data_IF_668038516397
#
_entry.id   IF_668038516397
#
_cell.length_a   1.000
_cell.length_b   1.000
_cell.length_c   1.000
_cell.angle_alpha   90.00
_cell.angle_beta   90.00
_cell.angle_gamma   90.00
#
_symmetry.space_group_name_H-M   'P 1'
#
loop_
_entity.id
_entity.type
_entity.pdbx_description
1 polymer ?
#
# COMPACT_ATOMS: atom_id res chain seq x y z
N UNK A 1 -11.15 3.88 -8.38
CA UNK A 1 -10.52 3.50 -7.81
C UNK A 1 -10.17 2.52 -6.65
N UNK A 2 -9.76 1.65 -6.17
CA UNK A 2 -10.35 1.25 -5.03
C UNK A 2 -9.65 1.45 -3.93
N UNK A 3 -10.01 2.38 -2.26
CA UNK A 3 -9.81 2.42 -1.44
C UNK A 3 -9.10 1.25 -0.38
N UNK A 4 -7.67 0.82 -0.38
CA UNK A 4 -7.51 0.13 0.46
C UNK A 4 -6.74 0.92 2.25
N UNK A 5 -6.87 -0.23 3.50
CA UNK A 5 -6.22 0.60 4.42
C UNK A 5 -5.04 -0.43 4.62
N UNK A 6 -4.19 0.26 4.84
CA UNK A 6 -2.64 -0.34 4.95
C UNK A 6 -1.96 -0.04 6.07
N UNK A 7 -1.21 -1.10 6.82
CA UNK A 7 -0.48 -0.70 8.17
C UNK A 7 1.25 -1.29 7.59
N UNK A 8 1.75 -0.61 8.62
CA UNK A 8 2.97 -0.87 8.31
C UNK A 8 3.91 -0.52 10.12
N UNK A 9 4.74 -1.84 10.53
CA UNK A 9 5.15 -2.11 11.82
C UNK A 9 6.74 -1.36 11.57
N UNK A 10 7.06 0.13 12.26
CA UNK A 10 8.47 0.55 12.09
C UNK A 10 9.00 0.84 13.48
N UNK A 11 10.43 0.17 13.72
CA UNK A 11 10.96 1.22 14.91
C UNK A 11 11.25 2.18 15.11
N UNK A 12 11.13 3.05 16.56
CA UNK A 12 10.94 4.12 16.78
C UNK A 12 11.97 4.82 15.92
N UNK A 13 13.08 4.64 15.41
CA UNK A 13 14.46 4.90 15.10
C UNK A 13 13.69 5.49 13.44
N UNK A 14 13.19 4.56 12.72
CA UNK A 14 12.95 4.32 11.88
C UNK A 14 11.67 5.46 11.81
N UNK A 15 10.76 5.53 12.68
CA UNK A 15 9.58 6.59 12.31
C UNK A 15 10.41 8.19 12.40
N UNK A 16 11.44 7.82 13.45
CA UNK A 16 11.83 9.21 13.80
C UNK A 16 12.70 9.80 12.15
N UNK A 17 13.00 9.06 11.61
CA UNK A 17 13.43 9.40 10.16
C UNK A 17 12.97 9.65 9.37
N UNK A 18 11.81 9.22 9.28
CA UNK A 18 10.54 9.85 8.53
C UNK A 18 9.87 10.64 8.46
N UNK A 19 9.94 11.39 9.94
CA UNK A 19 9.96 12.71 10.76
C UNK A 19 10.19 13.88 9.75
N UNK A 20 11.61 13.29 10.04
CA UNK A 20 12.70 13.78 9.65
C UNK A 20 12.89 14.30 7.81
N UNK A 21 12.26 13.06 7.35
CA UNK A 21 12.16 13.25 5.64
C UNK A 21 11.24 11.79 5.33
N UNK A 22 10.25 12.58 5.22
CA UNK A 22 9.09 12.04 5.17
C UNK A 22 9.46 11.49 3.56
N UNK A 23 10.57 11.42 2.53
CA UNK A 23 10.25 10.91 1.10
C UNK A 23 10.30 9.83 1.39
N UNK A 24 10.72 8.82 2.87
CA UNK A 24 10.82 7.14 1.97
C UNK A 24 9.33 6.74 2.41
N UNK A 25 8.22 7.69 2.38
CA UNK A 25 6.83 7.00 3.12
C UNK A 25 6.36 6.15 2.13
N UNK A 26 6.28 6.73 0.73
CA UNK A 26 6.43 6.12 -0.08
C UNK A 26 6.55 4.49 -0.56
N UNK A 27 7.96 4.26 -0.32
CA UNK A 27 8.64 3.31 -0.42
C UNK A 27 8.11 1.83 0.78
N UNK A 28 7.64 2.66 1.87
CA UNK A 28 7.72 2.09 2.86
C UNK A 28 6.19 1.47 2.70
N UNK A 29 5.31 2.10 2.16
CA UNK A 29 4.03 1.45 1.88
C UNK A 29 3.60 0.61 0.86
N UNK A 30 4.72 0.46 -0.25
CA UNK A 30 4.65 -0.39 -1.45
C UNK A 30 4.79 -2.50 -0.72
N UNK A 31 3.60 -2.86 -0.53
CA UNK A 31 3.62 -4.00 0.02
C UNK A 31 4.66 -5.14 -0.61
N UNK A 32 5.04 -5.82 0.79
CA UNK A 32 5.43 -7.27 0.07
C UNK A 32 4.62 -8.02 -0.93
N UNK A 33 3.34 -7.96 -1.13
CA UNK A 33 3.00 -8.64 -2.08
C UNK A 33 3.00 -7.85 -3.81
N UNK A 34 3.15 -6.83 -3.63
CA UNK A 34 3.60 -6.05 -5.05
C UNK A 34 4.96 -6.78 -5.28
N UNK A 35 6.22 -6.65 -4.27
CA UNK A 35 7.23 -6.66 -4.00
C UNK A 35 7.59 -8.42 -4.62
N UNK A 36 6.23 -9.19 -4.20
CA UNK A 36 6.95 -10.70 -4.64
C UNK A 36 6.32 -10.66 -5.48
N UNK A 37 5.17 -10.09 -6.33
CA UNK A 37 4.37 -10.48 -7.62
C UNK A 37 5.66 -10.29 -8.99
N UNK A 38 6.75 -8.59 -8.00
CA UNK A 38 7.41 -8.24 -9.11
C UNK A 38 8.42 -9.50 -10.06
N UNK A 39 9.22 -10.27 -9.33
CA UNK A 39 9.67 -11.24 -9.86
C UNK A 39 8.58 -12.14 -11.43
N UNK A 40 7.61 -12.49 -10.63
CA UNK A 40 6.56 -13.24 -11.73
C UNK A 40 6.41 -12.03 -13.02
N UNK A 41 6.24 -10.94 -12.60
CA UNK A 41 5.80 -10.19 -13.69
C UNK A 41 7.48 -9.87 -14.35
N UNK A 42 8.24 -9.64 -13.80
CA UNK A 42 10.06 -9.52 -14.55
C UNK A 42 10.19 -11.23 -15.30
N UNK A 43 9.30 -12.12 -15.08
CA UNK A 43 10.23 -13.54 -15.67
C UNK A 43 8.66 -13.49 -16.84
N UNK A 44 7.88 -12.50 -16.39
CA UNK A 44 6.83 -12.58 -17.88
C UNK A 44 7.19 -11.90 -19.13
N UNK A 45 8.04 -10.38 -18.42
CA UNK A 45 9.16 -9.72 -19.16
C UNK A 45 9.86 -10.28 -19.99
N UNK A 46 10.24 -11.28 -19.40
CA UNK A 46 11.90 -11.78 -19.47
C UNK A 46 11.23 -12.91 -21.10
N UNK A 47 10.32 -13.00 -20.91
CA UNK A 47 9.39 -14.15 -21.80
C UNK A 47 8.94 -13.08 -23.16
N UNK A 48 8.74 -12.11 -22.50
CA UNK A 48 8.42 -11.51 -24.20
C UNK A 48 9.51 -10.74 -24.53
N UNK A 49 11.02 -11.00 -24.09
CA UNK A 49 12.36 -10.09 -25.11
C UNK A 49 12.50 -11.08 -26.15
N UNK A 50 12.36 -10.27 -27.18
CA UNK A 50 12.01 -10.25 -28.81
C UNK A 50 11.11 -9.77 -29.00
N UNK A 51 9.70 -10.07 -28.26
CA UNK A 51 8.42 -9.98 -28.82
C UNK A 51 7.48 -8.51 -27.86
N UNK A 52 8.00 -7.75 -27.44
CA UNK A 52 7.74 -6.73 -26.48
C UNK A 52 7.68 -5.76 -27.37
N UNK A 53 8.93 -5.37 -28.19
CA UNK A 53 9.46 -4.32 -28.35
C UNK A 53 8.37 -4.09 -30.20
N UNK A 54 8.36 -5.43 -30.75
CA UNK A 54 7.60 -5.54 -31.75
C UNK A 54 6.21 -5.25 -31.72
N UNK A 55 5.20 -5.61 -30.03
CA UNK A 55 3.99 -5.79 -30.17
C UNK A 55 3.62 -4.16 -29.64
N UNK A 56 4.93 -3.56 -28.78
CA UNK A 56 4.53 -2.21 -28.40
C UNK A 56 4.48 -1.03 -29.76
N UNK A 57 5.22 -1.36 -30.99
CA UNK A 57 5.36 -0.91 -32.26
C UNK A 57 4.32 -1.17 -32.98
N UNK A 58 3.56 -2.04 -32.92
CA UNK A 58 2.26 -2.33 -33.57
C UNK A 58 1.17 -1.88 -32.50
N UNK A 59 1.40 -1.76 -31.24
CA UNK A 59 0.21 -0.84 -30.80
C UNK A 59 0.36 1.34 -30.70
N UNK A 60 1.63 1.69 -31.20
CA UNK A 60 1.98 2.68 -31.20
C UNK A 60 1.42 3.07 -32.71
N UNK A 61 1.84 2.17 -33.69
CA UNK A 61 1.66 2.43 -35.37
C UNK A 61 -0.14 3.16 -35.02
N UNK A 62 -1.12 1.38 -34.44
CA UNK A 62 -2.50 1.45 -34.18
C UNK A 62 -2.91 2.67 -33.47
N UNK A 63 -2.16 3.36 -32.84
CA UNK A 63 -2.86 4.84 -31.73
C UNK A 63 -3.37 6.01 -32.78
N UNK A 64 -4.11 6.87 -32.10
CA UNK A 64 -4.67 8.11 -32.69
C UNK A 64 -3.14 9.45 -32.42
N UNK A 65 -3.65 10.03 -33.54
CA UNK A 65 -1.95 10.80 -33.43
C UNK A 65 -1.66 11.45 -32.45
N UNK A 66 -2.86 12.19 -31.58
CA UNK A 66 -2.94 13.11 -30.30
C UNK A 66 -1.74 12.02 -29.17
N UNK A 67 -2.66 10.71 -29.21
CA UNK A 67 -2.04 9.74 -27.97
C UNK A 67 -0.65 9.50 -28.41
N UNK A 68 -0.11 9.61 -29.77
CA UNK A 68 1.12 8.83 -30.49
C UNK A 68 2.14 9.78 -29.91
N UNK A 69 1.72 11.81 -29.97
CA UNK A 69 2.33 12.62 -29.73
C UNK A 69 3.04 12.79 -28.03
N UNK A 70 1.58 12.48 -27.44
CA UNK A 70 1.82 12.56 -25.63
C UNK A 70 2.98 11.43 -25.34
N UNK A 71 3.01 10.47 -26.10
CA UNK A 71 3.72 9.28 -26.14
C UNK A 71 5.25 9.16 -26.41
N UNK A 72 5.29 10.02 -27.30
CA UNK A 72 6.88 10.30 -27.44
C UNK A 72 7.07 11.18 -26.99
N UNK A 73 6.29 12.12 -26.42
CA UNK A 73 7.22 13.34 -25.71
C UNK A 73 7.55 12.87 -24.45
N UNK A 74 6.26 11.88 -23.64
CA UNK A 74 7.16 11.23 -22.58
C UNK A 74 7.70 10.31 -22.76
N UNK A 75 8.11 9.55 -23.78
CA UNK A 75 9.29 8.44 -23.73
C UNK A 75 10.67 9.96 -23.91
N UNK A 76 10.71 10.67 -25.10
CA UNK A 76 11.98 11.55 -24.97
C UNK A 76 12.42 11.98 -23.46
N UNK A 77 11.22 12.19 -22.88
CA UNK A 77 11.48 13.29 -21.52
C UNK A 77 12.40 11.90 -20.36
N UNK A 78 11.84 10.76 -20.58
CA UNK A 78 12.26 9.50 -20.43
C UNK A 78 13.79 9.29 -20.94
N UNK A 79 14.37 9.74 -22.04
CA UNK A 79 15.71 9.63 -22.23
C UNK A 79 15.72 8.35 -23.50
N UNK A 80 14.32 7.94 -23.45
CA UNK A 80 14.23 6.85 -24.32
C UNK A 80 13.95 7.50 -26.45
N UNK A 81 14.42 6.87 -27.12
CA UNK A 81 14.55 6.82 -28.56
C UNK A 81 12.73 6.12 -29.02
N UNK A 82 12.09 7.36 -29.53
CA UNK A 82 10.71 6.97 -29.43
C UNK A 82 10.43 5.81 -30.85
N UNK A 83 11.35 6.64 -32.44
CA UNK A 83 11.62 5.48 -33.25
C UNK A 83 12.50 4.67 -33.37
N UNK A 84 13.77 4.20 -32.36
CA UNK A 84 14.28 3.18 -32.17
C UNK A 84 13.04 1.97 -31.56
N UNK A 85 12.25 2.46 -30.33
CA UNK A 85 11.58 1.88 -29.86
C UNK A 85 10.60 0.56 -30.59
N UNK A 86 10.02 2.05 -31.57
CA UNK A 86 8.99 1.54 -32.95
C UNK A 86 9.90 0.94 -33.66
N UNK A 87 11.39 1.21 -34.10
CA UNK A 87 11.59 -0.10 -35.25
C UNK A 87 12.09 -1.79 -34.26
N UNK A 88 11.60 -1.77 -33.16
CA UNK A 88 11.89 -2.40 -31.96
C UNK A 88 13.40 -2.57 -31.55
N UNK A 89 13.90 -1.63 -31.44
CA UNK A 89 15.36 -1.45 -31.32
C UNK A 89 15.31 -0.82 -29.80
N UNK A 90 16.51 -0.83 -29.03
CA UNK A 90 16.26 -0.53 -27.87
C UNK A 90 15.47 -0.76 -26.47
N UNK A 91 15.32 -1.80 -26.68
CA UNK A 91 15.07 -2.97 -25.49
C UNK A 91 15.58 -2.97 -24.51
N UNK A 92 17.32 -2.56 -24.68
CA UNK A 92 18.19 -2.65 -23.68
C UNK A 92 17.90 -1.35 -23.22
N UNK A 93 17.81 -0.11 -23.40
CA UNK A 93 17.75 1.03 -22.71
C UNK A 93 16.60 1.04 -22.35
N UNK A 94 15.63 0.25 -22.37
CA UNK A 94 14.59 0.27 -21.90
C UNK A 94 14.36 0.06 -20.93
N UNK A 95 15.05 -1.32 -20.64
CA UNK A 95 15.43 -2.32 -19.87
C UNK A 95 16.54 -1.71 -18.74
N UNK A 96 17.53 -1.23 -19.11
CA UNK A 96 18.50 -0.31 -17.89
C UNK A 96 17.55 0.78 -17.38
N UNK A 97 16.63 1.68 -18.55
CA UNK A 97 15.85 3.11 -17.77
C UNK A 97 14.78 2.05 -16.14
N UNK A 98 14.56 0.65 -16.72
CA UNK A 98 13.53 0.18 -15.56
C UNK A 98 14.40 -0.56 -14.33
N UNK A 99 15.63 -0.87 -14.54
CA UNK A 99 16.14 -1.29 -13.85
C UNK A 99 17.00 0.02 -12.78
N UNK A 100 17.09 0.66 -13.18
CA UNK A 100 17.59 1.99 -12.38
C UNK A 100 16.42 2.60 -11.62
N UNK A 101 15.14 2.42 -12.21
CA UNK A 101 14.12 3.31 -11.91
C UNK A 101 13.80 2.22 -10.25
N UNK A 102 13.74 0.26 -10.67
CA UNK A 102 13.89 -0.34 -10.11
C UNK A 102 14.65 -0.33 -8.62
N UNK A 103 16.11 0.24 -9.02
CA UNK A 103 17.18 0.64 -8.03
C UNK A 103 16.77 1.79 -6.79
N UNK A 104 16.50 2.53 -7.67
CA UNK A 104 16.08 3.99 -6.96
C UNK A 104 14.58 3.37 -6.00
N UNK A 105 13.79 2.48 -6.59
CA UNK A 105 13.01 2.47 -5.62
C UNK A 105 13.29 0.82 -4.92
N UNK A 106 14.42 0.61 -4.46
CA UNK A 106 15.03 -0.60 -3.85
C UNK A 106 14.63 -1.27 -4.03
N UNK A 107 14.16 -1.88 -5.43
CA UNK A 107 13.38 -3.11 -5.84
C UNK A 107 15.04 -3.84 -6.67
N UNK A 108 15.11 -5.16 -6.41
CA UNK A 108 16.32 -6.08 -7.03
C UNK A 108 16.09 -6.29 -7.90
N UNK A 109 17.14 -6.56 -9.40
CA UNK A 109 16.91 -7.52 -10.04
C UNK A 109 17.27 -8.90 -9.73
N UNK A 110 16.74 -10.47 -9.68
CA UNK A 110 16.91 -11.76 -9.39
C UNK A 110 18.69 -11.79 -10.12
N UNK A 111 19.43 -12.28 -9.31
CA UNK A 111 20.83 -12.19 -9.82
C UNK A 111 22.02 -11.54 -9.36
N UNK A 112 21.57 -10.54 -9.05
CA UNK A 112 23.01 -9.33 -8.47
C UNK A 112 23.35 -9.59 -6.89
N UNK A 113 24.61 -9.35 -6.81
CA UNK A 113 25.02 -9.99 -5.56
C UNK A 113 24.50 -8.90 -4.33
N UNK A 114 24.30 -9.06 -3.16
CA UNK A 114 24.08 -8.22 -2.19
C UNK A 114 24.88 -6.51 -2.36
N UNK A 115 24.04 -5.39 -2.61
CA UNK A 115 25.02 -4.54 -2.51
C UNK A 115 25.31 -3.69 -1.09
N UNK A 116 26.05 -3.82 -0.63
CA UNK A 116 26.65 -3.18 0.74
C UNK A 116 25.79 -1.81 1.42
N UNK A 117 25.11 -1.30 0.85
CA UNK A 117 24.34 -0.14 1.27
C UNK A 117 22.66 -0.52 1.81
N UNK A 118 22.05 -1.71 0.78
CA UNK A 118 20.72 -1.66 1.03
C UNK A 118 20.10 -2.52 2.40
N UNK A 119 21.12 -2.49 3.45
CA UNK A 119 20.46 -3.14 4.52
C UNK A 119 19.94 -2.13 5.44
N UNK A 120 20.76 -0.74 5.36
CA UNK A 120 20.56 -0.35 6.24
C UNK A 120 18.57 1.09 6.40
N UNK A 121 18.17 0.48 5.04
CA UNK A 121 16.73 1.27 4.65
C UNK A 121 16.03 0.02 5.12
N UNK A 122 16.20 -1.03 5.34
CA UNK A 122 15.24 -2.05 5.79
C UNK A 122 15.18 -2.72 6.97
N UNK A 123 16.10 -2.49 7.84
CA UNK A 123 16.65 -1.89 9.17
C UNK A 123 15.12 -1.17 10.12
N UNK A 124 14.41 -1.97 10.26
CA UNK A 124 13.47 -0.96 11.00
C UNK A 124 12.28 -1.22 10.81
N UNK A 125 11.99 -1.85 9.42
CA UNK A 125 10.66 -2.07 8.90
C UNK A 125 10.18 -3.72 9.89
N UNK A 126 9.02 -3.79 10.16
CA UNK A 126 8.56 -4.86 11.04
C UNK A 126 7.51 -5.80 9.81
N UNK A 127 6.62 -6.50 10.61
CA UNK A 127 5.37 -6.40 9.35
C UNK A 127 5.00 -5.46 8.69
N UNK A 128 3.99 -6.03 7.74
CA UNK A 128 2.63 -4.92 7.03
C UNK A 128 1.36 -6.06 7.07
N UNK A 129 0.41 -5.34 6.92
CA UNK A 129 -0.78 -5.61 6.83
C UNK A 129 -1.37 -4.92 5.69
N UNK A 130 -2.70 -5.11 4.78
CA UNK A 130 -3.59 -4.48 4.56
C UNK A 130 -4.68 -5.24 4.82
N UNK A 131 -6.02 -4.55 5.24
CA UNK A 131 -6.93 -4.84 5.02
C UNK A 131 -8.14 -4.54 4.22
N UNK A 132 -7.29 -4.24 3.21
CA UNK A 132 -7.77 -4.34 1.51
C UNK A 132 -9.63 -3.07 2.02
N UNK A 133 -10.65 -3.11 1.34
CA UNK A 133 -11.58 -2.34 1.56
C UNK A 133 -12.88 -2.53 2.92
N UNK A 134 -11.72 -3.65 3.54
CA UNK A 134 -12.61 -3.37 5.35
C UNK A 134 -12.57 -2.17 6.05
N UNK A 135 -11.35 -1.42 5.53
CA UNK A 135 -11.22 -0.50 6.72
C UNK A 135 -12.07 0.52 6.87
N UNK A 136 -13.22 0.90 6.24
CA UNK A 136 -14.36 1.30 6.59
C UNK A 136 -15.38 0.47 7.53
N UNK A 137 -15.91 -0.46 6.89
CA UNK A 137 -16.76 -1.18 7.90
C UNK A 137 -15.67 -1.91 9.03
N UNK A 138 -14.78 -1.88 9.04
CA UNK A 138 -14.48 -2.09 10.35
C UNK A 138 -14.14 -1.40 11.53
N UNK A 139 -13.66 0.24 10.86
CA UNK A 139 -13.76 1.14 11.31
C UNK A 139 -15.26 1.44 12.37
N UNK A 140 -16.18 1.55 11.29
CA UNK A 140 -17.76 1.52 11.80
C UNK A 140 -18.10 0.61 12.55
N UNK A 141 -17.85 -0.74 12.44
CA UNK A 141 -17.82 -1.55 13.88
C UNK A 141 -17.14 -1.72 14.82
N UNK A 142 -16.05 -1.07 14.94
CA UNK A 142 -15.24 -1.01 16.74
C UNK A 142 -15.92 0.48 17.11
N UNK A 143 -16.17 1.68 16.04
CA UNK A 143 -16.65 2.86 17.10
C UNK A 143 -18.25 3.41 17.14
N UNK A 144 -18.85 2.39 16.37
CA UNK A 144 -20.28 3.12 15.36
C UNK A 144 -20.25 4.44 15.03
N UNK A 145 -18.91 4.98 14.19
CA UNK A 145 -19.13 6.32 13.61
C UNK A 145 -18.73 6.49 12.18
N UNK A 146 -19.22 7.18 11.29
CA UNK A 146 -18.22 7.11 10.15
C UNK A 146 -17.18 7.77 10.12
N UNK A 147 -16.79 8.63 10.49
CA UNK A 147 -16.00 9.66 10.74
C UNK A 147 -14.82 9.50 11.88
N UNK A 148 -13.47 9.45 11.70
CA UNK A 148 -12.63 9.66 12.73
C UNK A 148 -12.73 9.93 14.06
N UNK A 149 -12.65 9.92 15.34
CA UNK A 149 -13.38 10.41 16.30
C UNK A 149 -11.54 9.94 17.25
N UNK A 150 -11.56 11.06 18.69
CA UNK A 150 -10.66 11.03 19.62
C UNK A 150 -10.18 9.70 20.88
N UNK A 151 -11.35 8.61 20.27
CA UNK A 151 -11.50 7.66 21.36
C UNK A 151 -10.55 6.26 20.44
N UNK A 152 -10.14 5.53 21.42
CA UNK A 152 -8.54 4.45 20.66
C UNK A 152 -9.37 3.23 19.58
N UNK A 153 -11.06 3.08 20.22
CA UNK A 153 -11.32 2.46 18.95
C UNK A 153 -11.49 3.13 17.63
N UNK A 154 -11.79 4.08 17.63
CA UNK A 154 -12.03 4.84 16.76
C UNK A 154 -10.15 5.67 15.50
N UNK A 155 -9.66 5.42 16.58
CA UNK A 155 -7.89 6.02 15.76
C UNK A 155 -7.59 4.35 15.43
N UNK A 156 -7.87 3.25 15.56
CA UNK A 156 -7.43 2.09 15.19
C UNK A 156 -7.00 2.12 13.79
N UNK A 157 -7.81 2.75 12.94
CA UNK A 157 -7.91 2.37 11.65
C UNK A 157 -7.64 3.90 11.10
N UNK A 158 -8.41 4.59 11.41
CA UNK A 158 -8.32 6.53 10.71
C UNK A 158 -8.03 7.46 11.61
N UNK A 159 -7.23 7.14 12.79
CA UNK A 159 -6.69 8.03 13.53
C UNK A 159 -5.02 8.52 13.17
N UNK A 160 -4.12 8.68 14.24
CA UNK A 160 -3.05 8.98 13.70
C UNK A 160 -2.65 10.22 13.59
N UNK A 161 -0.95 10.33 14.13
CA UNK A 161 -0.54 11.88 12.92
C UNK A 161 -0.37 12.23 11.66
N UNK A 162 -0.74 12.85 11.30
CA UNK A 162 -0.05 13.24 9.94
C UNK A 162 1.47 13.16 9.61
N UNK A 163 1.41 12.55 8.54
CA UNK A 163 3.03 12.73 8.26
C UNK A 163 3.60 12.44 6.73
N UNK A 164 4.12 13.30 5.86
CA UNK A 164 4.09 13.65 4.59
C UNK A 164 3.05 14.19 3.72
N UNK A 165 3.37 14.03 2.29
CA UNK A 165 2.62 14.57 1.20
C UNK A 165 1.43 14.00 1.35
N UNK A 166 0.24 14.37 0.69
CA UNK A 166 -1.00 13.96 0.36
C UNK A 166 -0.63 12.49 -0.90
N UNK A 167 -0.80 11.23 -0.43
CA UNK A 167 -1.12 10.04 -1.14
C UNK A 167 -2.26 9.61 -2.76
N UNK A 168 -3.29 10.97 -2.41
CA UNK A 168 -4.62 10.89 -2.98
C UNK A 168 -5.77 10.62 -1.93
N UNK A 169 -5.76 9.88 -1.31
CA UNK A 169 -6.72 10.04 -0.47
C UNK A 169 -6.63 10.25 0.85
N UNK A 170 -5.63 11.30 1.34
CA UNK A 170 -4.89 12.15 2.52
C UNK A 170 -3.51 11.65 2.66
N UNK A 171 -2.61 12.30 3.66
CA UNK A 171 -1.48 11.96 3.66
C UNK A 171 -1.65 10.77 4.51
N UNK A 172 -0.25 10.22 4.68
CA UNK A 172 -0.28 8.66 5.78
C UNK A 172 0.02 9.18 7.12
N UNK A 173 -0.29 8.42 8.03
CA UNK A 173 -0.27 8.78 9.25
C UNK A 173 0.32 7.64 10.53
N UNK A 174 1.23 8.39 11.73
CA UNK A 174 1.36 7.32 12.44
C UNK A 174 1.26 7.55 13.75
N UNK A 175 1.17 6.40 14.49
CA UNK A 175 1.34 5.92 15.61
C UNK A 175 2.76 5.92 16.41
N UNK A 176 2.82 6.78 17.86
CA UNK A 176 3.95 5.83 18.53
C UNK A 176 3.90 4.70 19.35
N UNK A 177 4.87 4.30 19.98
CA UNK A 177 4.98 3.14 20.26
C UNK A 177 3.85 2.85 21.42
N UNK A 178 3.92 3.94 22.29
CA UNK A 178 2.75 4.01 23.65
C UNK A 178 1.14 4.48 23.20
N UNK A 179 0.66 4.65 21.79
CA UNK A 179 -0.37 5.35 21.14
C UNK A 179 -0.63 3.54 20.80
N UNK A 180 0.46 3.00 19.90
CA UNK A 180 0.12 1.72 19.34
C UNK A 180 -0.51 0.70 20.77
N UNK A 181 0.58 0.38 21.89
CA UNK A 181 0.14 -0.34 23.06
C UNK A 181 -1.10 -0.07 23.77
N UNK A 182 -1.64 1.26 23.79
CA UNK A 182 -3.25 1.80 24.09
C UNK A 182 -3.90 1.54 23.17
N UNK A 183 -4.19 1.35 21.44
CA UNK A 183 -4.63 0.71 20.64
C UNK A 183 -4.95 -0.48 21.11
N UNK A 184 -3.88 -1.58 20.99
CA UNK A 184 -3.36 -2.98 21.36
C UNK A 184 -4.47 -3.79 22.57
N UNK A 185 -4.47 -2.76 23.75
CA UNK A 185 -5.31 -3.08 24.53
C UNK A 185 -6.75 -2.71 24.42
N UNK A 186 -7.40 -1.70 23.83
CA UNK A 186 -8.85 -1.14 23.80
C UNK A 186 -8.91 -2.26 22.62
N UNK A 187 -8.16 -3.03 21.27
CA UNK A 187 -8.25 -3.87 20.33
C UNK A 187 -8.54 -5.45 20.89
N UNK A 188 -8.02 -5.28 21.97
CA UNK A 188 -8.03 -6.29 23.15
C UNK A 188 -9.06 -7.07 24.00
N UNK A 189 -10.17 -5.98 24.11
CA UNK A 189 -10.97 -5.40 25.63
C UNK A 189 -11.99 -6.85 25.62
N UNK A 190 -12.22 -7.22 25.89
CA UNK A 190 -13.56 -8.27 26.25
C UNK A 190 -14.78 -7.58 25.73
N UNK A 191 -15.64 -8.66 24.88
CA UNK A 191 -16.33 -8.09 24.43
C UNK A 191 -16.80 -7.51 23.21
N UNK A 192 -15.65 -6.89 22.92
CA UNK A 192 -15.81 -6.53 21.69
C UNK A 192 -15.95 -7.00 20.51
N UNK A 193 -15.67 -7.97 20.12
CA UNK A 193 -15.81 -9.06 18.72
C UNK A 193 -17.97 -9.01 19.02
N UNK A 194 -18.06 -8.92 20.29
CA UNK A 194 -19.50 -9.14 20.47
C UNK A 194 -20.59 -7.64 20.14
N UNK A 195 -19.79 -6.53 20.46
CA UNK A 195 -20.20 -5.63 20.18
C UNK A 195 -19.94 -5.47 18.64
N UNK A 196 -19.32 -5.63 17.97
CA UNK A 196 -19.44 -5.38 16.65
C UNK A 196 -20.06 -6.08 15.69
N UNK A 197 -20.20 -7.72 16.82
CA UNK A 197 -21.26 -8.23 15.84
C UNK A 197 -22.83 -7.49 15.83
N UNK A 198 -23.17 -6.76 17.01
CA UNK A 198 -24.67 -6.54 17.23
C UNK A 198 -24.49 -5.28 16.59
N UNK A 199 -23.74 -4.24 16.23
CA UNK A 199 -23.51 -3.35 15.25
C UNK A 199 -23.47 -3.63 13.81
N UNK A 200 -23.23 -4.97 13.35
CA UNK A 200 -22.95 -5.26 12.10
C UNK A 200 -24.84 -5.39 11.59
N UNK A 201 -25.19 -4.16 10.83
CA UNK A 201 -26.33 -3.91 10.53
C UNK A 201 -26.05 -3.85 8.38
N UNK A 202 -26.46 -4.78 7.86
CA UNK A 202 -26.39 -4.14 6.43
C UNK A 202 -26.93 -3.00 5.44
N UNK A 203 -28.03 -3.13 6.20
CA UNK A 203 -28.87 -2.08 5.66
C UNK A 203 -29.17 -0.64 6.53
N UNK A 204 -28.66 -0.59 7.70
CA UNK A 204 -27.79 0.51 8.52
C UNK A 204 -26.62 1.16 7.71
N UNK A 205 -25.54 0.24 7.66
CA UNK A 205 -24.45 0.26 6.84
C UNK A 205 -24.52 1.21 5.48
N UNK A 206 -25.15 0.53 4.74
CA UNK A 206 -25.64 1.21 3.42
C UNK A 206 -26.54 2.44 3.39
N UNK A 207 -27.33 2.83 4.02
CA UNK A 207 -28.06 4.03 4.56
C UNK A 207 -26.81 5.13 5.00
N UNK A 208 -25.77 4.66 5.81
CA UNK A 208 -24.55 5.25 6.14
C UNK A 208 -23.50 5.83 5.13
N UNK A 209 -23.57 5.33 3.97
CA UNK A 209 -22.55 5.20 3.02
C UNK A 209 -21.17 4.45 3.62
N UNK A 210 -21.05 3.42 4.44
CA UNK A 210 -20.24 2.70 4.39
C UNK A 210 -19.62 1.94 3.45
N UNK A 211 -18.39 2.27 3.53
CA UNK A 211 -17.46 1.67 2.29
C UNK A 211 -17.46 -0.02 2.51
N UNK A 212 -17.73 -1.06 1.38
CA UNK A 212 -17.63 -0.38 0.05
C UNK A 212 -19.12 -0.16 -0.41
N UNK A 213 -19.77 0.07 0.36
CA UNK A 213 -21.50 0.77 -0.12
C UNK A 213 -22.32 -0.30 0.19
N UNK A 214 -22.40 -1.75 -0.41
CA UNK A 214 -23.06 -2.84 -0.07
C UNK A 214 -22.68 -4.04 0.69
N UNK A 215 -23.42 -4.72 1.56
CA UNK A 215 -22.77 -5.60 2.64
C UNK A 215 -23.88 -6.85 2.59
N UNK A 216 -23.13 -7.67 2.90
CA UNK A 216 -24.11 -9.28 2.47
C UNK A 216 -24.37 -9.53 4.23
N UNK A 217 -25.18 -10.26 4.36
CA UNK A 217 -26.02 -10.67 5.89
C UNK A 217 -25.00 -11.38 6.35
N UNK A 218 -24.26 -12.57 5.41
CA UNK A 218 -23.71 -13.64 5.99
C UNK A 218 -21.82 -13.46 5.58
N UNK A 219 -21.73 -13.78 4.70
CA UNK A 219 -20.20 -13.34 4.07
C UNK A 219 -19.49 -11.90 4.96
N UNK A 220 -20.23 -11.34 4.32
CA UNK A 220 -19.77 -9.80 5.00
C UNK A 220 -19.11 -9.92 5.91
N UNK A 221 -19.89 -10.13 6.89
CA UNK A 221 -19.75 -9.40 8.46
C UNK A 221 -18.86 -10.70 8.68
N UNK A 222 -18.60 -11.92 8.27
CA UNK A 222 -17.38 -13.19 8.74
C UNK A 222 -16.35 -12.02 8.22
N UNK A 223 -15.85 -11.74 6.72
CA UNK A 223 -15.02 -10.87 5.97
C UNK A 223 -14.41 -9.92 7.20
N UNK A 224 -14.91 -8.75 7.54
CA UNK A 224 -15.25 -7.92 8.61
C UNK A 224 -14.45 -8.13 9.58
N UNK A 225 -15.13 -9.74 10.11
CA UNK A 225 -14.65 -9.87 11.75
C UNK A 225 -13.10 -10.81 11.41
N UNK A 226 -12.96 -11.17 10.16
CA UNK A 226 -11.63 -12.11 9.93
C UNK A 226 -10.76 -11.02 9.95
N UNK A 227 -10.97 -9.78 9.16
CA UNK A 227 -9.86 -8.31 9.10
C UNK A 227 -9.46 -7.90 10.29
N UNK A 228 -10.64 -7.52 10.97
CA UNK A 228 -10.66 -6.99 12.44
C UNK A 228 -9.54 -7.67 13.07
N UNK A 229 -9.95 -9.04 13.16
CA UNK A 229 -9.08 -9.84 14.10
C UNK A 229 -7.48 -10.07 13.19
N UNK A 230 -7.33 -10.03 12.45
CA UNK A 230 -5.73 -9.45 11.80
C UNK A 230 -5.50 -8.37 12.00
N UNK A 231 -6.64 -7.29 11.82
CA UNK A 231 -5.26 -6.05 12.39
C UNK A 231 -5.38 -5.90 13.60
N UNK A 232 -6.42 -6.35 14.59
CA UNK A 232 -6.01 -6.89 15.87
C UNK A 232 -4.42 -7.21 16.57
N UNK A 233 -4.27 -8.45 15.53
CA UNK A 233 -2.95 -9.12 16.04
C UNK A 233 -1.87 -8.51 15.50
N UNK A 234 -1.79 -7.56 14.19
CA UNK A 234 -1.24 -6.45 14.31
C UNK A 234 -0.79 -5.54 15.28
N UNK A 235 -1.60 -5.32 15.66
CA UNK A 235 -1.38 -4.23 16.76
C UNK A 235 -0.90 -4.48 18.13
N UNK A 236 -1.03 -6.00 18.52
CA UNK A 236 -1.06 -6.58 19.31
C UNK A 236 1.13 -7.02 19.32
N UNK A 237 1.10 -7.87 18.71
CA UNK A 237 2.46 -7.92 17.65
C UNK A 237 3.28 -6.60 17.64
N UNK A 238 3.26 -5.54 17.18
CA UNK A 238 3.83 -3.86 17.13
C UNK A 238 3.81 -3.34 18.42
N UNK A 239 2.58 -3.90 19.24
CA UNK A 239 2.73 -3.45 21.07
C UNK A 239 3.80 -4.30 21.26
N UNK A 240 4.10 -6.05 21.61
CA UNK A 240 4.93 -6.36 21.84
C UNK A 240 6.29 -6.19 21.99
N UNK A 241 6.61 -5.80 20.67
CA UNK A 241 8.05 -5.67 19.93
C UNK A 241 8.29 -4.13 19.93
N UNK A 242 7.59 -3.14 20.96
CA UNK A 242 7.53 -1.76 21.04
C UNK A 242 7.87 -1.04 19.79
N UNK A 243 6.82 -1.82 18.80
CA UNK A 243 7.22 -0.44 17.17
C UNK A 243 6.02 0.26 17.13
N UNK A 244 6.63 1.25 16.57
CA UNK A 244 5.59 2.27 15.93
C UNK A 244 4.70 2.32 14.84
N UNK A 245 3.40 2.38 14.40
CA UNK A 245 3.13 1.79 13.11
C UNK A 245 2.82 3.12 12.07
N UNK A 246 2.70 3.15 10.88
CA UNK A 246 2.52 3.99 9.73
C UNK A 246 1.27 3.30 9.30
N UNK A 247 0.22 4.10 8.83
CA UNK A 247 -0.77 3.92 8.33
C UNK A 247 -1.24 4.49 6.68
N UNK A 248 -1.94 4.10 5.84
CA UNK A 248 -2.57 5.01 4.46
C UNK A 248 -3.62 4.13 4.30
N UNK A 249 -4.56 5.12 3.58
CA UNK A 249 -5.52 4.57 2.97
C UNK A 249 -5.36 5.13 1.73
N UNK A 250 -5.26 4.13 0.74
CA UNK A 250 -4.83 4.44 -0.79
C UNK A 250 -5.59 3.22 -1.72
#
# INVERSE_FOLDING_TARGET
MSMMGRFVQVSPDRLKQLQDDPSGIEELLVSEQAAKAMPNFMGALKGLEGRAPKMLAASIATMPPELRERLTQSLKNLGLDPDALARGEGGDDLAKLMAQRMQALGLRLPGQPPASGGSAQRAGKGADISIDKAWHGVHYLLCGKIEPGTDLASQAVMGGTEIGEDLGYGPARYFEANEVAAIARELSRPNLEAEMTVRFDPAQMATLGIYPGQFDAGDDRKWLMDEFRKLRQFYVDASAANLCVVTCLG
#
